data_IF_357558535245
#
_entry.id   IF_357558535245
#
_cell.length_a   1.000
_cell.length_b   1.000
_cell.length_c   1.000
_cell.angle_alpha   90.00
_cell.angle_beta   90.00
_cell.angle_gamma   90.00
#
_symmetry.space_group_name_H-M   'P 1'
#
loop_
_entity.id
_entity.type
_entity.pdbx_description
1 polymer ?
#
# COMPACT_ATOMS: atom_id res chain seq x y z
N UNK A 1 -10.14 -19.54 -16.88
CA UNK A 1 -9.15 -18.97 -16.38
C UNK A 1 -8.57 -18.28 -17.42
N UNK A 2 -8.85 -16.87 -17.43
CA UNK A 2 -8.88 -15.85 -18.00
C UNK A 2 -7.75 -14.85 -17.04
N UNK A 3 -6.48 -14.94 -17.90
CA UNK A 3 -5.62 -13.95 -17.76
C UNK A 3 -6.17 -12.54 -17.81
N UNK A 4 -6.37 -11.86 -16.61
CA UNK A 4 -6.54 -10.58 -16.14
C UNK A 4 -4.97 -9.61 -15.96
N UNK A 5 -4.96 -9.45 -17.05
CA UNK A 5 -3.30 -8.65 -17.35
C UNK A 5 -3.65 -7.03 -16.69
N UNK A 6 -3.01 -6.86 -15.35
CA UNK A 6 -3.12 -5.96 -14.56
C UNK A 6 -2.14 -4.53 -15.62
N UNK A 7 -2.52 -4.25 -16.70
CA UNK A 7 -2.41 -3.02 -17.40
C UNK A 7 -1.92 -1.84 -16.90
N UNK A 8 -0.44 -2.00 -17.07
CA UNK A 8 0.29 -1.02 -16.16
C UNK A 8 0.29 0.36 -16.72
N UNK A 9 -0.34 1.51 -15.74
CA UNK A 9 -0.47 2.93 -16.25
C UNK A 9 0.82 3.54 -16.43
N UNK A 10 0.86 3.90 -17.71
CA UNK A 10 2.26 4.49 -18.17
C UNK A 10 2.10 6.02 -18.36
N UNK A 11 2.68 7.03 -18.05
CA UNK A 11 2.23 8.60 -18.24
C UNK A 11 3.24 8.93 -19.29
N UNK A 12 2.27 10.01 -20.25
CA UNK A 12 3.31 10.63 -21.10
C UNK A 12 4.36 10.99 -20.55
N UNK A 13 4.99 11.65 -20.12
CA UNK A 13 6.19 12.02 -19.55
C UNK A 13 7.03 10.87 -19.42
N UNK A 14 7.01 9.08 -18.93
CA UNK A 14 7.43 8.66 -18.91
C UNK A 14 8.13 7.80 -20.45
N UNK A 15 6.98 7.94 -21.50
CA UNK A 15 7.19 7.46 -22.75
C UNK A 15 8.28 8.30 -23.07
N UNK A 16 8.07 10.07 -22.97
CA UNK A 16 8.87 10.94 -23.82
C UNK A 16 10.29 10.20 -23.50
N UNK A 17 10.18 10.31 -22.04
CA UNK A 17 12.10 10.20 -21.52
C UNK A 17 12.63 8.60 -21.81
N UNK A 18 11.53 7.88 -22.10
CA UNK A 18 12.34 6.24 -22.73
C UNK A 18 12.27 7.07 -24.32
N UNK A 19 11.88 7.84 -24.45
CA UNK A 19 11.88 7.60 -26.48
C UNK A 19 13.64 8.65 -26.67
N UNK A 20 13.12 9.66 -25.26
CA UNK A 20 14.86 10.47 -25.67
C UNK A 20 15.73 9.37 -25.35
N UNK A 21 15.92 8.89 -24.46
CA UNK A 21 17.33 7.75 -24.11
C UNK A 21 17.37 7.27 -25.05
N UNK A 22 16.61 6.00 -25.58
CA UNK A 22 16.76 5.58 -27.12
C UNK A 22 17.52 6.50 -27.84
N UNK A 23 17.23 7.92 -28.10
CA UNK A 23 17.72 8.76 -29.23
C UNK A 23 19.47 9.50 -28.74
N UNK A 24 19.06 9.21 -27.48
CA UNK A 24 20.69 9.67 -26.48
C UNK A 24 21.92 8.24 -26.88
N UNK A 25 20.88 6.96 -26.73
CA UNK A 25 21.81 6.13 -26.45
C UNK A 25 22.04 5.61 -27.76
N UNK A 26 21.68 5.71 -28.74
CA UNK A 26 21.56 5.57 -30.26
C UNK A 26 22.81 6.85 -30.68
N UNK A 27 22.79 7.81 -30.21
CA UNK A 27 23.85 8.82 -30.62
C UNK A 27 24.84 8.48 -30.16
N UNK A 28 25.11 8.23 -28.59
CA UNK A 28 26.63 7.78 -27.68
C UNK A 28 27.25 6.27 -28.64
N UNK A 29 26.08 5.66 -29.38
CA UNK A 29 26.84 4.37 -29.63
C UNK A 29 27.01 4.90 -31.19
N UNK A 30 26.67 5.44 -31.84
CA UNK A 30 27.32 5.64 -33.70
C UNK A 30 28.27 7.07 -33.69
N UNK A 31 28.70 7.72 -32.51
CA UNK A 31 29.71 8.57 -32.24
C UNK A 31 30.52 8.20 -31.30
N UNK A 32 30.71 7.18 -30.71
CA UNK A 32 31.87 6.49 -30.00
C UNK A 32 32.54 5.39 -30.77
N UNK A 33 33.91 5.56 -30.98
CA UNK A 33 34.64 4.73 -32.06
C UNK A 33 34.37 3.40 -31.22
N UNK A 34 34.50 2.16 -31.62
CA UNK A 34 33.99 0.85 -31.57
C UNK A 34 35.34 0.04 -30.62
N UNK A 35 36.67 1.00 -31.14
CA UNK A 35 37.94 0.23 -29.90
C UNK A 35 38.08 1.20 -28.53
N UNK A 36 36.70 2.35 -28.12
CA UNK A 36 37.25 2.61 -27.37
C UNK A 36 36.56 1.63 -25.82
N UNK A 37 37.02 1.51 -24.93
CA UNK A 37 36.68 0.47 -23.84
C UNK A 37 35.68 1.30 -22.86
N UNK A 38 35.56 2.70 -23.07
CA UNK A 38 34.31 2.89 -22.14
C UNK A 38 33.29 3.09 -22.54
N UNK A 39 32.98 3.01 -23.97
CA UNK A 39 31.13 2.82 -24.84
C UNK A 39 30.84 1.74 -23.87
N UNK A 40 30.98 0.88 -23.78
CA UNK A 40 30.05 0.11 -22.95
C UNK A 40 29.48 0.37 -21.71
N UNK A 41 30.22 1.07 -21.10
CA UNK A 41 30.33 1.59 -19.57
C UNK A 41 29.20 3.05 -19.70
N UNK A 42 29.60 3.85 -21.16
CA UNK A 42 28.70 4.61 -20.87
C UNK A 42 27.35 4.53 -21.28
N UNK A 43 27.54 3.58 -22.26
CA UNK A 43 25.55 2.80 -22.51
C UNK A 43 25.12 2.40 -21.38
N UNK A 44 25.95 1.39 -20.28
CA UNK A 44 25.68 0.88 -19.47
C UNK A 44 24.39 2.23 -18.21
N UNK A 45 25.85 3.41 -17.98
CA UNK A 45 25.18 3.91 -17.08
C UNK A 45 24.04 4.75 -17.89
N UNK A 46 23.80 5.63 -19.06
CA UNK A 46 22.99 5.86 -19.72
C UNK A 46 21.76 5.36 -19.56
N UNK A 47 21.61 3.42 -19.77
CA UNK A 47 20.67 2.69 -19.39
C UNK A 47 19.96 2.78 -18.06
N UNK A 48 21.01 2.87 -16.83
CA UNK A 48 20.75 2.71 -15.49
C UNK A 48 19.80 3.87 -14.71
N UNK A 49 20.58 5.37 -15.53
CA UNK A 49 19.88 6.58 -14.99
C UNK A 49 18.56 6.51 -15.56
N UNK A 50 18.12 5.70 -16.96
CA UNK A 50 16.89 6.07 -17.59
C UNK A 50 16.06 5.01 -16.77
N UNK A 51 16.15 3.84 -16.14
CA UNK A 51 15.79 3.03 -15.50
C UNK A 51 15.54 3.70 -14.41
N UNK A 52 16.20 4.72 -13.43
CA UNK A 52 16.06 5.66 -11.97
C UNK A 52 15.12 6.54 -12.73
N UNK A 53 14.88 7.51 -13.57
CA UNK A 53 14.01 8.53 -13.68
C UNK A 53 12.41 7.73 -14.54
N UNK A 54 12.36 7.35 -15.32
CA UNK A 54 11.26 6.20 -15.57
C UNK A 54 11.01 5.72 -14.55
N UNK A 55 11.55 4.57 -13.50
CA UNK A 55 10.67 3.85 -12.48
C UNK A 55 10.09 4.81 -11.36
N UNK A 56 10.42 5.63 -10.95
CA UNK A 56 9.74 6.39 -10.11
C UNK A 56 8.25 7.30 -10.24
N UNK A 57 8.13 7.39 -11.82
CA UNK A 57 6.82 7.89 -12.35
C UNK A 57 6.15 6.58 -12.38
N UNK A 58 6.31 5.82 -12.88
CA UNK A 58 5.72 4.36 -13.35
C UNK A 58 5.06 3.89 -11.85
N UNK A 59 6.15 3.36 -11.02
CA UNK A 59 5.37 2.79 -9.46
C UNK A 59 4.29 3.93 -8.95
N UNK A 60 4.96 4.94 -9.15
CA UNK A 60 3.72 6.21 -8.43
C UNK A 60 2.21 5.60 -9.18
N UNK A 61 2.40 5.58 -10.28
CA UNK A 61 0.85 5.41 -11.00
C UNK A 61 0.22 3.73 -10.70
N UNK A 62 1.23 3.25 -10.67
CA UNK A 62 0.85 1.87 -10.40
C UNK A 62 1.18 1.11 -9.01
N UNK A 63 1.00 2.15 -7.92
CA UNK A 63 0.80 1.81 -6.80
C UNK A 63 0.15 0.32 -6.38
N UNK A 64 -1.10 -0.26 -6.96
CA UNK A 64 -1.53 -1.39 -6.60
C UNK A 64 -0.44 -2.68 -6.53
N UNK A 65 0.02 -2.29 -7.53
CA UNK A 65 1.39 -2.93 -7.91
C UNK A 65 2.59 -3.08 -7.30
N UNK A 66 2.63 -2.45 -6.36
CA UNK A 66 3.86 -2.12 -5.37
C UNK A 66 3.70 -2.26 -3.96
N UNK A 67 2.33 -3.19 -3.50
CA UNK A 67 1.47 -2.90 -2.42
C UNK A 67 1.56 -1.82 -1.14
N UNK A 68 1.71 -0.48 -1.80
CA UNK A 68 1.40 0.50 -0.97
C UNK A 68 -0.09 0.92 -0.44
N UNK A 69 0.09 1.01 0.72
CA UNK A 69 -1.25 1.79 1.40
C UNK A 69 -1.31 2.91 0.83
N UNK A 70 -0.27 4.07 0.52
CA UNK A 70 -0.88 5.23 0.02
C UNK A 70 -1.72 5.76 -0.51
N UNK A 71 -2.35 4.75 -1.23
CA UNK A 71 -3.43 5.92 -2.07
C UNK A 71 -5.15 5.48 -0.99
N UNK A 72 -4.72 3.56 -0.24
CA UNK A 72 -5.77 3.64 0.48
C UNK A 72 -5.81 4.95 1.91
N UNK A 73 -4.31 5.55 2.10
CA UNK A 73 -4.81 5.96 3.49
C UNK A 73 -5.28 7.63 2.58
N UNK A 74 -4.71 8.07 1.99
CA UNK A 74 -5.01 9.26 1.01
C UNK A 74 -6.54 9.47 1.09
N UNK A 75 -6.77 8.60 0.58
CA UNK A 75 -9.02 8.33 0.59
C UNK A 75 -9.49 9.02 1.95
N UNK A 76 -8.61 8.09 2.79
CA UNK A 76 -9.30 8.04 4.33
C UNK A 76 -9.02 9.28 4.41
N UNK A 77 -7.83 10.00 4.60
CA UNK A 77 -7.44 11.38 4.76
C UNK A 77 -8.59 12.53 4.11
N UNK A 78 -9.16 11.70 2.77
CA UNK A 78 -9.87 13.19 1.67
C UNK A 78 -11.24 12.81 2.05
N UNK A 79 -11.79 11.54 2.62
CA UNK A 79 -13.34 11.29 3.01
C UNK A 79 -13.53 11.88 4.98
N UNK A 80 -12.36 11.83 5.56
CA UNK A 80 -12.56 12.28 7.32
C UNK A 80 -11.61 13.41 7.01
N UNK A 81 -11.80 14.78 7.56
CA UNK A 81 -10.80 15.79 7.87
C UNK A 81 -10.08 15.58 9.70
N UNK A 82 -11.04 14.84 10.20
CA UNK A 82 -10.99 14.47 11.73
C UNK A 82 -9.52 14.04 12.25
N UNK A 83 -9.14 14.52 13.23
CA UNK A 83 -7.78 14.04 13.55
C UNK A 83 -7.78 12.84 14.46
N UNK A 84 -9.17 12.38 14.95
CA UNK A 84 -9.97 11.39 15.44
C UNK A 84 -9.76 10.07 15.12
N UNK A 85 -9.41 9.70 13.67
CA UNK A 85 -9.77 8.62 12.73
C UNK A 85 -8.91 7.57 13.28
N UNK A 86 -9.94 6.41 13.49
CA UNK A 86 -9.30 5.24 14.07
C UNK A 86 -9.39 4.30 12.35
N UNK A 87 -8.48 3.58 12.16
CA UNK A 87 -7.95 2.27 11.08
C UNK A 87 -7.79 1.21 11.86
N UNK A 88 -9.09 0.45 11.21
CA UNK A 88 -9.09 -1.40 11.69
C UNK A 88 -8.36 -1.84 10.40
N UNK A 89 -7.30 -2.83 10.82
CA UNK A 89 -7.17 -3.16 9.77
C UNK A 89 -6.92 -4.88 10.30
N UNK A 90 -7.79 -5.80 9.23
CA UNK A 90 -8.22 -7.13 9.49
C UNK A 90 -6.83 -8.16 9.07
N UNK A 91 -6.17 -9.24 10.25
CA UNK A 91 -5.34 -10.07 9.75
C UNK A 91 -4.31 -9.82 8.91
N UNK A 92 -3.45 -8.68 9.16
CA UNK A 92 -2.74 -8.46 8.03
C UNK A 92 -1.53 -6.93 8.97
N UNK A 93 -0.54 -6.87 8.66
CA UNK A 93 -0.07 -6.00 9.11
C UNK A 93 0.58 -4.83 7.97
N UNK A 94 0.05 -3.87 8.18
CA UNK A 94 -0.07 -2.48 7.56
C UNK A 94 0.60 -0.95 8.57
N UNK A 95 1.75 -1.98 8.51
CA UNK A 95 2.85 -0.54 9.46
C UNK A 95 2.91 0.53 8.69
N UNK A 96 2.76 1.14 7.54
CA UNK A 96 3.17 2.12 6.69
C UNK A 96 1.93 2.78 6.78
N UNK A 97 0.85 2.45 6.76
CA UNK A 97 -0.85 3.20 7.27
C UNK A 97 -0.49 4.41 7.88
N UNK A 98 -0.08 4.51 9.41
CA UNK A 98 0.17 5.35 10.30
C UNK A 98 0.76 6.70 9.56
N UNK A 99 2.32 6.86 8.69
CA UNK A 99 2.81 7.44 8.22
C UNK A 99 1.83 8.52 7.58
N UNK A 100 0.73 8.02 6.77
CA UNK A 100 -0.07 8.77 5.93
C UNK A 100 -1.85 9.36 5.99
N UNK A 101 -1.76 8.24 7.22
CA UNK A 101 -3.03 8.86 7.57
C UNK A 101 -3.01 9.84 8.54
N UNK A 102 -2.76 10.01 9.78
CA UNK A 102 -2.12 10.34 11.01
C UNK A 102 -3.57 9.89 11.95
N UNK A 103 -4.03 8.49 11.61
CA UNK A 103 -4.92 8.30 12.24
C UNK A 103 -4.33 6.97 13.32
N UNK A 104 -5.53 6.73 14.45
CA UNK A 104 -5.35 5.93 15.10
C UNK A 104 -5.09 4.04 13.95
N UNK A 105 -4.33 3.44 14.58
CA UNK A 105 -3.58 2.19 14.00
C UNK A 105 -4.29 0.75 14.49
N UNK A 106 -5.38 0.34 14.63
CA UNK A 106 -5.31 -1.10 15.13
C UNK A 106 -5.38 -2.13 14.15
N UNK A 107 -4.09 -3.36 14.61
CA UNK A 107 -4.23 -4.67 13.70
C UNK A 107 -5.09 -5.80 14.37
N UNK A 108 -6.13 -5.98 13.93
CA UNK A 108 -7.00 -7.33 14.45
C UNK A 108 -6.69 -8.47 13.86
N UNK A 109 -5.90 -9.16 15.09
CA UNK A 109 -5.36 -10.17 14.81
C UNK A 109 -6.37 -11.79 14.83
N UNK A 110 -6.27 -12.41 14.03
CA UNK A 110 -7.22 -13.63 14.03
C UNK A 110 -6.37 -14.80 13.99
N UNK A 111 -5.90 -15.13 12.94
CA UNK A 111 -5.29 -16.22 12.49
C UNK A 111 -3.80 -16.15 11.56
N UNK A 112 -3.57 -15.16 10.75
CA UNK A 112 -2.85 -15.28 10.20
C UNK A 112 -1.57 -14.21 10.64
N UNK A 113 0.24 -15.56 10.60
CA UNK A 113 1.42 -14.73 10.92
C UNK A 113 1.30 -13.74 10.97
N UNK A 114 1.74 -12.93 9.50
CA UNK A 114 1.62 -11.65 9.40
C UNK A 114 1.38 -10.55 10.16
N UNK A 115 0.72 -11.01 11.24
CA UNK A 115 0.30 -9.86 12.05
C UNK A 115 1.71 -9.87 13.18
N UNK A 116 2.52 -10.54 13.58
CA UNK A 116 3.46 -11.18 14.11
C UNK A 116 4.78 -10.15 13.95
N UNK A 117 4.96 -9.01 14.68
CA UNK A 117 5.99 -8.26 14.46
C UNK A 117 7.46 -8.65 15.09
N UNK A 118 8.45 -8.14 14.11
CA UNK A 118 9.46 -8.00 14.65
C UNK A 118 9.72 -6.86 15.72
N UNK A 119 10.57 -7.64 17.23
CA UNK A 119 10.32 -6.50 18.16
C UNK A 119 11.76 -6.27 18.74
N UNK A 120 12.61 -6.81 18.05
CA UNK A 120 14.09 -6.83 18.67
C UNK A 120 14.77 -5.69 18.67
N UNK A 121 14.22 -4.61 18.28
CA UNK A 121 14.40 -2.96 18.08
C UNK A 121 13.93 -2.31 18.82
N UNK A 122 12.76 -3.32 19.34
CA UNK A 122 11.49 -2.10 20.34
C UNK A 122 12.24 -2.40 22.43
N UNK A 123 12.54 -0.97 22.45
CA UNK A 123 12.83 -0.69 24.18
C UNK A 123 11.59 -1.11 24.86
N UNK A 124 10.10 -1.15 24.33
CA UNK A 124 8.86 -1.43 25.61
C UNK A 124 7.62 -1.85 24.36
N UNK A 125 6.78 -2.31 24.94
CA UNK A 125 5.93 -3.09 24.57
C UNK A 125 4.49 -2.41 23.99
N UNK A 126 5.10 -1.03 23.85
CA UNK A 126 3.63 -0.26 23.56
C UNK A 126 2.80 -0.93 22.50
N UNK A 127 3.88 -1.64 21.63
CA UNK A 127 3.05 -1.81 19.95
C UNK A 127 1.89 -2.75 20.13
N UNK A 128 1.87 -3.56 21.13
CA UNK A 128 0.53 -4.54 21.88
C UNK A 128 -0.56 -3.70 21.97
N UNK A 129 -0.41 -2.36 22.40
CA UNK A 129 -1.78 -1.45 22.32
C UNK A 129 -2.62 -1.61 21.20
N UNK A 130 -1.94 -1.57 19.86
CA UNK A 130 -2.53 -1.62 19.19
C UNK A 130 -2.46 -2.85 17.98
N UNK A 131 -2.47 -4.11 19.01
CA UNK A 131 -2.75 -5.58 18.19
C UNK A 131 -3.64 -6.01 19.30
N UNK A 132 -4.88 -6.39 18.50
CA UNK A 132 -6.36 -6.57 19.26
C UNK A 132 -6.59 -7.99 18.59
N UNK A 133 -6.61 -8.77 19.68
CA UNK A 133 -7.09 -10.51 19.63
C UNK A 133 -8.25 -10.97 19.24
N UNK A 134 -8.88 -10.70 17.63
CA UNK A 134 -10.59 -10.65 17.48
C UNK A 134 -10.83 -12.25 18.46
N UNK A 135 -10.53 -12.89 19.26
CA UNK A 135 -11.14 -14.21 19.88
C UNK A 135 -11.10 -13.76 21.60
N UNK A 136 -10.74 -12.37 21.80
CA UNK A 136 -10.34 -12.17 22.98
C UNK A 136 -12.14 -11.80 23.39
N UNK A 137 -13.14 -11.54 23.87
CA UNK A 137 -14.08 -11.31 24.86
C UNK A 137 -14.20 -9.63 24.81
N UNK A 138 -13.56 -9.00 25.34
CA UNK A 138 -13.26 -7.77 25.58
C UNK A 138 -13.06 -7.27 24.40
N UNK A 139 -12.05 -7.33 23.23
CA UNK A 139 -11.85 -6.84 21.90
C UNK A 139 -13.04 -6.44 21.30
N UNK A 140 -13.76 -7.51 21.39
CA UNK A 140 -14.84 -8.00 20.20
C UNK A 140 -16.16 -7.23 21.14
N UNK A 141 -16.01 -7.15 22.44
CA UNK A 141 -16.98 -5.72 22.69
C UNK A 141 -16.64 -4.03 22.62
N UNK A 142 -15.57 -3.90 22.40
CA UNK A 142 -14.62 -2.45 21.51
C UNK A 142 -14.84 -2.71 20.72
N UNK A 143 -14.70 -3.54 19.71
CA UNK A 143 -15.23 -3.50 18.62
C UNK A 143 -16.36 -3.33 18.13
N UNK A 144 -17.55 -3.68 18.99
CA UNK A 144 -18.83 -3.41 18.37
C UNK A 144 -19.58 -2.14 18.80
N UNK A 145 -18.59 -1.53 20.11
CA UNK A 145 -18.39 0.40 19.84
C UNK A 145 -18.03 1.39 18.71
N UNK A 146 -16.61 0.33 18.90
CA UNK A 146 -16.03 0.94 17.78
C UNK A 146 -16.30 1.28 16.43
N UNK A 147 -17.08 0.54 15.91
CA UNK A 147 -17.70 0.25 14.80
C UNK A 147 -18.98 0.76 14.18
N UNK A 148 -19.58 1.42 15.28
CA UNK A 148 -20.80 2.69 15.42
C UNK A 148 -20.04 4.12 15.47
N UNK A 149 -18.61 3.90 16.17
CA UNK A 149 -18.21 5.20 16.13
C UNK A 149 -17.97 6.10 14.35
N UNK A 150 -17.53 7.17 14.52
CA UNK A 150 -17.66 8.17 13.10
C UNK A 150 -16.14 8.06 13.20
N UNK A 151 -15.93 8.19 11.79
CA UNK A 151 -14.74 8.30 11.18
C UNK A 151 -13.51 6.81 11.46
N UNK A 152 -14.20 5.46 11.32
CA UNK A 152 -13.76 4.34 11.86
C UNK A 152 -13.94 3.83 10.18
N UNK A 153 -12.54 3.08 9.98
CA UNK A 153 -12.18 2.44 8.75
C UNK A 153 -12.00 1.03 8.88
N UNK A 154 -12.65 0.13 8.59
CA UNK A 154 -11.95 -1.24 8.26
C UNK A 154 -11.56 -1.58 7.10
N UNK A 155 -10.29 -2.30 7.06
CA UNK A 155 -9.41 -2.82 5.84
C UNK A 155 -9.64 -4.20 5.67
N UNK A 156 -10.30 -4.78 4.70
CA UNK A 156 -9.83 -6.39 4.54
C UNK A 156 -9.25 -6.44 3.46
N UNK A 157 -8.68 -7.61 2.84
CA UNK A 157 -8.02 -8.02 1.82
C UNK A 157 -9.39 -8.68 1.05
N UNK A 158 -9.49 -8.61 -0.16
CA UNK A 158 -10.29 -8.71 -1.08
C UNK A 158 -10.39 -10.54 -0.94
N UNK A 159 -9.39 -11.21 -0.58
CA UNK A 159 -8.97 -12.70 -0.48
C UNK A 159 -9.61 -13.36 0.59
N UNK A 160 -9.53 -12.75 1.76
CA UNK A 160 -9.61 -12.78 3.20
C UNK A 160 -11.41 -12.43 3.86
N UNK A 161 -11.81 -13.56 4.03
CA UNK A 161 -12.87 -13.74 4.93
C UNK A 161 -12.71 -13.34 6.46
N UNK A 162 -13.83 -12.50 6.78
CA UNK A 162 -13.70 -11.60 8.09
C UNK A 162 -14.17 -13.42 9.43
N UNK A 163 -13.42 -13.56 10.67
CA UNK A 163 -13.50 -14.81 11.17
C UNK A 163 -15.05 -14.12 12.07
N UNK A 164 -15.71 -15.67 12.06
CA UNK A 164 -16.96 -15.58 12.55
C UNK A 164 -17.53 -13.99 13.43
N UNK A 165 -16.42 -14.63 14.80
CA UNK A 165 -16.75 -13.46 15.64
C UNK A 165 -16.51 -12.30 15.75
N UNK A 166 -16.19 -11.75 14.69
CA UNK A 166 -15.83 -10.21 14.18
C UNK A 166 -16.93 -9.63 12.53
N UNK A 167 -17.95 -10.78 11.87
CA UNK A 167 -18.92 -10.83 11.19
C UNK A 167 -19.48 -9.51 11.12
N UNK A 168 -19.69 -9.18 11.96
CA UNK A 168 -21.10 -7.76 12.52
C UNK A 168 -19.98 -6.31 11.49
N UNK A 169 -18.85 -6.70 12.14
CA UNK A 169 -18.22 -5.90 11.33
C UNK A 169 -18.43 -4.96 9.96
N UNK A 170 -18.55 -6.55 9.29
CA UNK A 170 -18.63 -5.64 7.49
C UNK A 170 -20.04 -5.32 7.54
N UNK A 171 -21.27 -5.21 8.49
CA UNK A 171 -22.83 -4.94 8.35
C UNK A 171 -22.79 -3.70 9.20
N UNK A 172 -21.66 -3.10 9.91
CA UNK A 172 -21.77 -2.08 10.62
C UNK A 172 -21.41 -0.67 9.94
N UNK A 173 -20.96 -0.77 8.91
CA UNK A 173 -20.41 0.06 8.09
C UNK A 173 -21.07 0.34 6.77
N UNK A 174 -21.66 1.12 6.03
CA UNK A 174 -22.79 1.79 5.10
C UNK A 174 -21.98 1.89 3.62
N UNK A 175 -20.84 2.25 3.58
CA UNK A 175 -20.02 2.54 2.85
C UNK A 175 -18.43 1.68 2.62
N UNK A 176 -18.02 1.52 1.29
CA UNK A 176 -16.94 0.65 0.74
C UNK A 176 -16.25 0.98 -0.55
N UNK A 177 -15.07 1.20 -0.41
CA UNK A 177 -14.09 1.27 -1.74
C UNK A 177 -13.83 0.34 -1.94
N UNK A 178 -13.16 -0.24 -2.84
CA UNK A 178 -12.67 -1.31 -3.47
C UNK A 178 -11.60 -0.72 -4.14
N UNK A 179 -10.35 -2.04 -3.80
CA UNK A 179 -9.09 -1.58 -4.16
C UNK A 179 -8.77 -3.06 -4.83
N UNK A 180 -7.73 -3.16 -5.85
CA UNK A 180 -7.11 -4.96 -6.08
C UNK A 180 -6.97 -5.53 -5.22
N UNK A 181 -6.29 -5.12 -4.23
CA UNK A 181 -6.11 -6.25 -2.66
C UNK A 181 -6.72 -6.42 -2.16
N UNK A 182 -7.41 -5.35 -1.53
CA UNK A 182 -8.10 -4.57 -0.29
C UNK A 182 -9.41 -4.01 -0.66
N UNK A 183 -10.60 -4.21 0.42
CA UNK A 183 -11.73 -3.18 0.44
C UNK A 183 -11.51 -2.60 1.92
N UNK A 184 -12.04 -0.87 1.89
CA UNK A 184 -12.31 -0.34 2.75
C UNK A 184 -13.57 -0.18 3.41
N UNK A 185 -14.14 -0.66 4.26
CA UNK A 185 -15.48 -0.34 5.04
C UNK A 185 -15.40 0.94 5.56
N UNK A 186 -16.82 1.78 5.62
CA UNK A 186 -16.42 2.89 6.35
C UNK A 186 -17.72 3.32 6.76
N UNK A 187 -18.14 4.19 7.97
CA UNK A 187 -19.21 5.47 7.64
C UNK A 187 -18.83 6.96 7.58
N UNK A 188 -19.46 7.25 6.83
CA UNK A 188 -19.18 8.74 6.29
C UNK A 188 -19.95 9.76 7.62
#
# INVERSE_FOLDING_TARGET
WYFQFELISIQTISIITSFMVVIIAYGAYFFLDTGNSFKPALISAIFGVSILLISGTVLKTNSPLINSTRHMANFIKHISKEEDKTILVYDYLLTSIPFYSNAEYITLQSTHRTTDREVQFQNNEDWRKQLWDVNTPDVIANLKQLSKARHTFLLVRNKSELNENIQFLRNAFDQKKEYPKWTIFYNN
#
